data_IF_564609871975
#
_entry.id   IF_564609871975
#
_cell.length_a   1.000
_cell.length_b   1.000
_cell.length_c   1.000
_cell.angle_alpha   90.00
_cell.angle_beta   90.00
_cell.angle_gamma   90.00
#
_symmetry.space_group_name_H-M   'P 1'
#
loop_
_entity.id
_entity.type
_entity.pdbx_description
1 polymer ?
#
# COMPACT_ATOMS: atom_id res chain seq x y z
N UNK A 1 -54.11 5.25 8.03
CA UNK A 1 -53.55 5.66 7.07
C UNK A 1 -52.22 5.12 7.83
N UNK A 2 -51.74 4.27 6.91
CA UNK A 2 -50.61 3.46 6.64
C UNK A 2 -48.90 4.44 6.13
N UNK A 3 -48.65 4.56 7.09
CA UNK A 3 -46.91 5.35 6.60
C UNK A 3 -46.08 4.17 6.21
N UNK A 4 -46.01 4.27 4.91
CA UNK A 4 -45.01 3.09 4.47
C UNK A 4 -43.98 3.47 5.03
N UNK A 5 -43.25 2.27 5.43
CA UNK A 5 -41.98 2.40 5.93
C UNK A 5 -40.80 2.27 5.30
N UNK A 6 -40.26 3.29 4.85
CA UNK A 6 -39.15 3.25 3.95
C UNK A 6 -37.84 2.73 4.44
N UNK A 7 -37.80 0.87 4.03
CA UNK A 7 -36.88 0.51 4.37
C UNK A 7 -35.71 0.80 4.23
N UNK A 8 -34.83 1.58 4.94
CA UNK A 8 -33.38 2.11 4.53
C UNK A 8 -32.75 0.91 4.37
N UNK A 9 -32.35 0.32 3.33
CA UNK A 9 -31.01 -0.27 3.36
C UNK A 9 -29.50 -0.16 3.65
N UNK A 10 -29.46 -1.20 4.61
CA UNK A 10 -28.31 -0.35 5.36
C UNK A 10 -27.23 -0.98 3.93
N UNK A 11 -26.37 0.36 4.47
CA UNK A 11 -24.76 0.51 3.26
C UNK A 11 -23.57 -0.32 3.94
N UNK A 12 -23.38 -1.07 2.57
CA UNK A 12 -22.31 -2.56 3.26
C UNK A 12 -20.96 -1.34 2.96
N UNK A 13 -19.64 -1.83 3.43
CA UNK A 13 -18.62 -1.01 3.76
C UNK A 13 -17.48 -2.31 3.42
N UNK A 14 -16.65 -2.71 2.61
CA UNK A 14 -15.50 -3.78 2.65
C UNK A 14 -14.12 -2.82 3.16
N UNK A 15 -13.74 -3.19 4.16
CA UNK A 15 -12.34 -2.60 5.06
C UNK A 15 -11.17 -3.93 4.60
N UNK A 16 -10.33 -3.44 4.16
CA UNK A 16 -9.09 -4.16 3.60
C UNK A 16 -8.27 -4.39 5.24
N UNK A 17 -8.30 -5.27 5.44
CA UNK A 17 -7.31 -5.83 6.86
C UNK A 17 -8.08 -5.65 8.08
N UNK A 18 -7.44 -6.30 8.88
CA UNK A 18 -8.07 -6.92 10.17
C UNK A 18 -7.24 -6.79 11.29
N UNK A 19 -6.16 -5.95 11.33
CA UNK A 19 -5.28 -5.98 12.25
C UNK A 19 -6.02 -5.13 13.27
N UNK A 20 -4.67 -5.37 14.47
CA UNK A 20 -5.38 -3.76 15.84
C UNK A 20 -5.46 -2.84 15.19
N UNK A 21 -4.59 -1.88 13.93
CA UNK A 21 -4.49 -0.93 13.71
C UNK A 21 -5.98 -0.74 12.96
N UNK A 22 -6.62 -1.73 12.07
CA UNK A 22 -7.74 -1.33 10.88
C UNK A 22 -9.12 -0.93 12.45
N UNK A 23 -8.87 -1.77 13.57
CA UNK A 23 -9.97 -1.93 14.49
C UNK A 23 -10.84 -0.52 14.73
N UNK A 24 -10.10 0.70 14.76
CA UNK A 24 -11.05 2.22 14.46
C UNK A 24 -11.69 2.33 13.76
N UNK A 25 -11.20 2.36 12.57
CA UNK A 25 -11.94 2.23 10.91
C UNK A 25 -13.17 1.05 10.71
N UNK A 26 -12.86 0.05 11.79
CA UNK A 26 -14.34 -0.57 11.45
C UNK A 26 -15.44 -0.19 13.00
N UNK A 27 -15.22 -0.10 13.98
CA UNK A 27 -15.93 0.78 14.72
C UNK A 27 -16.63 1.79 14.46
N UNK A 28 -15.74 3.11 13.82
CA UNK A 28 -16.48 4.28 12.97
C UNK A 28 -17.21 3.57 12.28
N UNK A 29 -17.03 2.93 11.53
CA UNK A 29 -17.86 2.56 9.97
C UNK A 29 -19.37 2.04 10.77
N UNK A 30 -19.00 1.14 11.85
CA UNK A 30 -20.17 0.80 12.60
C UNK A 30 -21.32 1.77 13.24
N UNK A 31 -19.82 3.12 13.90
CA UNK A 31 -20.83 3.89 14.68
C UNK A 31 -21.92 4.63 13.31
N UNK A 32 -21.15 4.83 12.51
CA UNK A 32 -22.28 5.40 11.16
C UNK A 32 -23.14 4.96 10.56
N UNK A 33 -23.42 3.60 10.98
CA UNK A 33 -24.29 2.65 10.82
C UNK A 33 -23.96 2.22 9.37
N UNK A 34 -23.23 1.62 9.90
CA UNK A 34 -22.62 0.57 7.57
C UNK A 34 -22.50 -0.70 8.27
N UNK A 35 -23.04 -1.78 7.39
CA UNK A 35 -22.38 -2.78 7.93
C UNK A 35 -21.10 -3.33 7.21
N UNK A 36 -20.44 -3.91 8.47
CA UNK A 36 -18.74 -3.86 7.77
C UNK A 36 -18.67 -4.72 7.77
N UNK A 37 -17.40 -5.18 6.44
CA UNK A 37 -17.18 -5.97 6.03
C UNK A 37 -15.94 -6.33 5.85
N UNK A 38 -15.00 -6.89 7.01
CA UNK A 38 -13.53 -7.08 6.71
C UNK A 38 -12.80 -8.45 6.16
N UNK A 39 -11.82 -8.19 5.24
CA UNK A 39 -10.93 -9.18 4.18
C UNK A 39 -10.15 -8.98 4.85
N UNK A 40 -9.14 -10.23 5.02
CA UNK A 40 -7.90 -10.56 5.46
C UNK A 40 -7.18 -11.80 4.80
N UNK A 41 -6.34 -12.01 4.50
CA UNK A 41 -5.89 -13.29 4.54
C UNK A 41 -5.15 -14.23 5.96
N UNK A 42 -5.10 -13.50 6.80
CA UNK A 42 -4.94 -14.23 8.37
C UNK A 42 -6.33 -14.85 8.53
N UNK A 43 -6.46 -15.71 8.59
CA UNK A 43 -7.85 -16.71 9.52
C UNK A 43 -8.07 -15.97 10.97
N UNK A 44 -7.15 -15.92 11.71
CA UNK A 44 -7.23 -15.18 12.88
C UNK A 44 -6.31 -13.97 13.26
N UNK A 45 -7.49 -12.68 12.92
CA UNK A 45 -7.03 -11.39 13.06
C UNK A 45 -8.30 -10.84 14.00
N UNK A 46 -7.84 -9.78 14.88
CA UNK A 46 -8.70 -8.83 15.54
C UNK A 46 -9.82 -8.26 14.79
N UNK A 47 -9.97 -8.10 13.79
CA UNK A 47 -11.07 -7.33 13.10
C UNK A 47 -11.70 -8.32 12.36
N UNK A 48 -12.04 -9.48 12.37
CA UNK A 48 -12.98 -10.39 12.24
C UNK A 48 -14.21 -10.61 13.65
N UNK A 49 -13.52 -10.03 14.87
CA UNK A 49 -14.61 -10.56 15.99
C UNK A 49 -15.06 -9.02 16.31
N UNK A 50 -14.81 -7.97 15.10
CA UNK A 50 -15.65 -6.21 15.67
C UNK A 50 -16.20 -6.46 14.28
N UNK A 51 -15.99 -6.55 13.16
CA UNK A 51 -16.79 -6.97 11.77
C UNK A 51 -17.98 -7.46 11.78
N UNK A 52 -18.95 -6.95 11.24
CA UNK A 52 -20.25 -8.09 10.69
C UNK A 52 -20.18 -9.17 10.01
N UNK A 53 -19.17 -9.35 9.23
CA UNK A 53 -18.64 -10.43 8.18
C UNK A 53 -17.16 -10.08 8.31
N UNK A 54 -16.73 -11.69 7.99
CA UNK A 54 -15.11 -11.72 7.89
C UNK A 54 -15.13 -12.53 6.57
N UNK A 55 -14.63 -12.11 5.50
CA UNK A 55 -13.64 -13.26 4.48
C UNK A 55 -12.19 -13.11 4.35
N UNK A 56 -11.85 -14.54 4.52
CA UNK A 56 -10.37 -15.10 4.37
C UNK A 56 -10.12 -14.51 2.78
N UNK A 57 -9.44 -13.49 2.17
CA UNK A 57 -9.02 -13.40 0.83
C UNK A 57 -7.64 -11.88 1.48
N UNK A 58 -6.49 -12.50 0.98
CA UNK A 58 -5.68 -11.36 0.45
C UNK A 58 -5.87 -10.35 0.24
N UNK A 59 -6.05 -9.28 1.03
CA UNK A 59 -5.84 -7.46 0.52
C UNK A 59 -4.84 -7.00 -0.23
N UNK A 60 -3.80 -8.02 -1.33
CA UNK A 60 -3.31 -7.73 -2.10
C UNK A 60 -3.76 -8.24 -3.59
N UNK A 61 -4.54 -9.45 -3.47
CA UNK A 61 -5.04 -9.82 -4.68
C UNK A 61 -6.34 -8.79 -4.78
N UNK A 62 -6.20 -8.02 -5.79
CA UNK A 62 -6.89 -7.30 -6.51
C UNK A 62 -8.24 -7.73 -7.30
N UNK A 63 -7.52 -8.74 -7.96
CA UNK A 63 -9.00 -9.47 -8.64
C UNK A 63 -10.04 -9.95 -7.32
N UNK A 64 -9.29 -10.93 -7.01
CA UNK A 64 -10.17 -11.45 -5.56
C UNK A 64 -10.75 -10.97 -4.72
N UNK A 65 -10.30 -9.17 -4.32
CA UNK A 65 -11.26 -8.70 -3.76
C UNK A 65 -12.43 -7.83 -4.89
N UNK A 66 -11.82 -7.33 -5.74
CA UNK A 66 -12.74 -7.72 -6.55
C UNK A 66 -13.75 -8.36 -7.00
N UNK A 67 -13.52 -9.21 -7.05
CA UNK A 67 -14.59 -10.12 -7.33
C UNK A 67 -15.62 -10.51 -5.73
N UNK A 68 -14.92 -10.35 -4.47
CA UNK A 68 -15.56 -10.79 -3.42
C UNK A 68 -16.77 -9.45 -3.31
N UNK A 69 -16.21 -8.16 -3.72
CA UNK A 69 -17.10 -6.87 -3.67
C UNK A 69 -18.33 -7.08 -4.05
N UNK A 70 -18.28 -7.30 -5.70
CA UNK A 70 -18.96 -7.56 -7.16
C UNK A 70 -20.32 -8.21 -6.44
N UNK A 71 -19.63 -10.04 -5.23
CA UNK A 71 -20.70 -10.80 -4.93
C UNK A 71 -21.33 -10.42 -3.89
N UNK A 72 -20.72 -9.61 -3.05
CA UNK A 72 -21.22 -8.85 -2.13
C UNK A 72 -22.31 -8.15 -2.17
N UNK A 73 -22.15 -6.96 -3.18
CA UNK A 73 -22.56 -6.11 -3.49
C UNK A 73 -22.05 -4.80 -2.51
N UNK A 74 -21.22 -4.75 -2.05
CA UNK A 74 -21.08 -3.05 -1.56
C UNK A 74 -21.27 -1.82 -2.44
N UNK A 75 -21.41 -1.08 -1.09
CA UNK A 75 -21.46 -0.04 -1.66
C UNK A 75 -20.48 1.01 -1.35
N UNK A 76 -19.34 0.49 -0.55
CA UNK A 76 -18.10 1.27 -0.84
C UNK A 76 -16.93 0.22 -0.24
N UNK A 77 -15.68 0.77 -0.20
CA UNK A 77 -14.15 0.36 -0.13
C UNK A 77 -13.60 1.07 0.72
N UNK A 78 -12.68 0.89 1.71
CA UNK A 78 -11.77 1.76 3.01
C UNK A 78 -10.41 0.80 3.10
N UNK A 79 -9.10 1.09 2.82
CA UNK A 79 -8.03 1.08 3.03
C UNK A 79 -7.72 2.21 4.34
N UNK A 80 -7.68 1.27 5.47
CA UNK A 80 -7.22 2.11 6.55
C UNK A 80 -5.73 1.43 6.82
N UNK A 81 -4.76 2.32 7.21
CA UNK A 81 -3.04 2.09 7.61
C UNK A 81 -2.82 0.71 7.26
N UNK A 82 -2.95 0.73 5.88
CA UNK A 82 -2.50 -0.58 5.22
C UNK A 82 -1.85 -0.09 3.67
N UNK A 83 -0.71 0.52 3.71
CA UNK A 83 0.22 1.05 2.57
C UNK A 83 -0.03 -0.61 1.39
N UNK A 84 0.26 -1.52 1.81
CA UNK A 84 0.26 -2.79 0.87
C UNK A 84 -1.26 -3.10 0.31
N UNK A 85 -2.33 -2.30 0.90
CA UNK A 85 -4.05 -3.16 0.31
C UNK A 85 -4.18 -1.43 -0.62
N UNK A 86 -3.47 -0.76 -0.99
CA UNK A 86 -4.14 0.48 -1.16
C UNK A 86 -4.18 0.85 -2.29
N UNK A 87 -3.35 0.27 -3.07
CA UNK A 87 -3.41 -0.29 -4.89
C UNK A 87 -4.58 -0.97 -5.22
N UNK A 88 -5.19 -2.16 -4.38
CA UNK A 88 -6.09 -2.96 -4.20
C UNK A 88 -8.16 -1.96 -4.19
N UNK A 89 -7.54 -1.38 -3.11
CA UNK A 89 -8.50 -0.32 -2.83
C UNK A 89 -8.99 0.60 -3.93
N UNK A 90 -8.30 1.22 -4.39
CA UNK A 90 -8.18 1.97 -5.31
C UNK A 90 -8.58 1.22 -6.23
N UNK A 91 -8.38 -0.15 -6.83
CA UNK A 91 -8.72 -0.73 -8.63
C UNK A 91 -10.08 -1.43 -8.02
N UNK A 92 -10.55 -1.74 -6.85
CA UNK A 92 -11.63 -2.66 -6.69
C UNK A 92 -12.77 -0.82 -6.31
N UNK A 93 -12.19 0.03 -6.45
CA UNK A 93 -13.43 1.29 -6.55
C UNK A 93 -13.98 1.84 -7.35
N UNK A 94 -12.72 2.18 -8.17
CA UNK A 94 -12.95 2.79 -10.31
C UNK A 94 -13.57 1.50 -10.75
N UNK A 95 -13.15 0.12 -10.79
CA UNK A 95 -13.85 -0.90 -11.06
C UNK A 95 -15.48 -1.05 -10.75
N UNK A 96 -15.97 -0.30 -9.79
CA UNK A 96 -17.40 -0.12 -9.03
C UNK A 96 -17.70 1.03 -9.08
N UNK A 97 -16.85 1.98 -10.03
CA UNK A 97 -17.76 2.91 -10.08
C UNK A 97 -17.76 3.99 -8.69
N UNK A 98 -16.81 3.38 -7.64
CA UNK A 98 -17.06 4.75 -6.52
C UNK A 98 -15.95 5.39 -6.70
N UNK A 99 -15.95 6.82 -5.19
CA UNK A 99 -15.22 8.16 -5.25
C UNK A 99 -13.51 7.23 -5.03
N UNK A 100 -12.66 7.63 -5.36
CA UNK A 100 -11.49 6.99 -5.54
C UNK A 100 -10.69 8.21 -5.59
N UNK A 101 -9.07 8.02 -5.41
CA UNK A 101 -8.14 8.47 -6.59
C UNK A 101 -8.07 7.95 -7.24
N UNK A 102 -7.45 7.96 -8.79
CA UNK A 102 -7.04 6.82 -10.04
C UNK A 102 -5.77 5.61 -9.23
N UNK A 103 -6.60 3.86 -9.49
CA UNK A 103 -5.93 3.12 -9.80
C UNK A 103 -3.90 3.39 -9.66
N UNK A 104 -4.24 3.94 -11.14
CA UNK A 104 -2.76 4.53 -11.43
C UNK A 104 -2.12 5.24 -10.96
N UNK A 105 -2.29 6.05 -9.96
CA UNK A 105 -1.64 6.84 -9.41
C UNK A 105 -1.41 6.64 -7.93
N UNK A 106 -2.29 5.70 -7.01
CA UNK A 106 -2.22 4.49 -6.08
C UNK A 106 -1.30 4.02 -6.21
N UNK A 107 -0.93 2.90 -7.30
CA UNK A 107 0.36 2.08 -7.79
C UNK A 107 1.32 2.78 -8.23
N UNK A 108 1.37 4.05 -8.59
CA UNK A 108 2.82 4.76 -8.76
C UNK A 108 3.20 4.82 -7.60
N UNK A 109 2.85 5.42 -6.69
CA UNK A 109 2.73 5.90 -5.38
C UNK A 109 3.27 5.23 -4.10
N UNK A 110 2.34 3.91 -4.25
CA UNK A 110 2.89 2.65 -3.99
C UNK A 110 4.53 1.85 -4.10
N UNK A 111 4.51 2.40 -5.52
CA UNK A 111 6.16 1.62 -6.01
C UNK A 111 7.04 2.77 -6.01
N UNK A 112 8.26 2.53 -5.05
CA UNK A 112 9.67 3.04 -4.41
C UNK A 112 10.12 3.59 -5.76
N UNK A 113 10.42 2.76 -6.73
CA UNK A 113 11.60 2.42 -8.26
C UNK A 113 10.43 3.60 -8.93
N UNK A 114 9.31 3.71 -9.19
CA UNK A 114 8.48 4.56 -10.04
C UNK A 114 8.31 5.92 -9.44
N UNK A 115 7.85 6.04 -8.03
CA UNK A 115 7.67 7.42 -7.38
C UNK A 115 9.24 8.16 -7.53
N UNK A 116 10.17 7.82 -7.46
CA UNK A 116 11.33 8.34 -7.51
C UNK A 116 11.50 8.70 -9.06
N UNK A 117 11.56 7.94 -10.34
CA UNK A 117 10.78 8.52 -11.32
C UNK A 117 10.06 9.50 -11.83
N UNK A 118 9.26 9.34 -11.42
CA UNK A 118 7.87 10.26 -12.12
C UNK A 118 8.48 11.50 -10.93
N UNK A 119 9.18 11.90 -9.82
CA UNK A 119 9.66 12.29 -8.99
C UNK A 119 10.82 13.74 -9.94
N UNK A 120 11.46 12.40 -10.31
CA UNK A 120 12.40 13.34 -11.20
C UNK A 120 12.33 13.63 -12.36
N UNK A 121 11.18 12.97 -13.03
CA UNK A 121 10.91 13.81 -14.87
C UNK A 121 9.46 14.81 -14.55
N UNK A 122 9.25 15.40 -12.95
CA UNK A 122 8.78 16.80 -12.85
C UNK A 122 9.66 17.22 -12.10
N UNK A 123 10.84 17.33 -12.40
CA UNK A 123 11.67 18.25 -11.32
C UNK A 123 11.96 18.27 -10.01
N UNK A 124 11.33 17.41 -9.57
CA UNK A 124 11.69 17.42 -7.99
C UNK A 124 12.78 17.09 -7.36
N UNK A 125 13.48 17.59 -6.11
CA UNK A 125 14.60 17.06 -5.73
C UNK A 125 14.67 15.90 -5.05
N UNK A 126 15.38 14.67 -5.88
CA UNK A 126 15.38 13.38 -5.34
C UNK A 126 16.77 12.93 -5.52
N UNK A 127 17.19 11.86 -4.50
CA UNK A 127 18.02 11.08 -4.38
C UNK A 127 18.38 10.31 -5.49
N UNK A 128 19.69 10.49 -6.22
CA UNK A 128 19.91 9.28 -7.04
C UNK A 128 19.77 7.98 -6.80
N UNK A 129 18.29 7.43 -7.54
CA UNK A 129 17.77 6.01 -7.56
C UNK A 129 18.01 5.51 -8.68
N UNK A 130 17.65 4.22 -8.73
CA UNK A 130 16.98 3.11 -9.38
C UNK A 130 16.60 1.70 -9.27
N UNK A 131 15.91 1.23 -9.64
CA UNK A 131 14.85 0.07 -9.28
C UNK A 131 15.49 -1.24 -10.30
N UNK A 132 15.77 -2.73 -10.15
CA UNK A 132 16.02 -3.51 -10.87
C UNK A 132 14.80 -4.86 -10.11
N UNK A 133 15.01 -5.72 -11.19
CA UNK A 133 14.10 -6.81 -10.68
C UNK A 133 15.61 -7.84 -10.32
N UNK A 134 15.29 -9.02 -9.43
CA UNK A 134 15.95 -9.83 -8.85
C UNK A 134 17.27 -10.34 -9.41
N UNK A 135 16.78 -10.64 -11.15
CA UNK A 135 17.31 -11.07 -11.99
C UNK A 135 18.49 -10.74 -12.22
N UNK A 136 18.14 -9.04 -12.54
CA UNK A 136 18.89 -7.26 -12.96
C UNK A 136 20.18 -7.73 -11.96
N UNK A 137 20.51 -8.55 -11.22
CA UNK A 137 21.08 -8.30 -10.10
C UNK A 137 22.87 -7.88 -10.76
N UNK A 138 22.97 -8.56 -11.53
CA UNK A 138 24.69 -8.87 -12.31
C UNK A 138 24.59 -7.42 -12.97
N UNK A 139 23.55 -6.92 -13.65
CA UNK A 139 23.59 -5.68 -14.26
C UNK A 139 23.74 -4.45 -13.11
N UNK A 140 22.74 -4.85 -12.02
CA UNK A 140 23.03 -3.35 -11.16
C UNK A 140 24.27 -3.50 -10.56
N UNK A 141 25.21 -4.29 -10.51
CA UNK A 141 26.44 -4.43 -10.21
C UNK A 141 27.75 -3.92 -11.16
N UNK A 142 27.05 -3.62 -12.10
CA UNK A 142 27.88 -2.89 -13.43
C UNK A 142 27.65 -1.92 -13.46
N UNK A 143 26.48 -0.97 -12.92
CA UNK A 143 26.36 0.20 -13.04
C UNK A 143 26.24 0.89 -11.28
N UNK A 144 26.82 0.18 -10.50
CA UNK A 144 26.38 0.47 -9.33
C UNK A 144 28.32 1.35 -8.90
N UNK A 145 28.49 1.18 -9.43
CA UNK A 145 30.07 2.59 -9.28
C UNK A 145 29.49 3.82 -9.52
N UNK A 146 28.78 4.20 -10.41
CA UNK A 146 27.69 5.31 -10.81
C UNK A 146 27.52 5.58 -9.31
N UNK A 147 26.56 5.36 -8.47
CA UNK A 147 26.32 5.84 -7.17
C UNK A 147 27.64 6.14 -6.22
N UNK A 148 26.98 7.35 -5.45
CA UNK A 148 27.86 7.14 -4.13
C UNK A 148 27.53 6.91 -2.88
N UNK A 149 28.21 6.16 -2.27
CA UNK A 149 27.95 5.65 -1.36
C UNK A 149 28.18 6.55 -0.04
N UNK A 150 26.96 6.39 1.23
CA UNK A 150 26.22 4.72 1.39
C UNK A 150 25.12 5.15 0.66
N UNK A 151 24.49 4.46 0.43
CA UNK A 151 23.12 3.71 -0.47
C UNK A 151 22.17 2.81 0.41
N UNK A 152 20.85 3.40 0.17
CA UNK A 152 19.71 2.54 0.93
C UNK A 152 19.25 1.23 -0.30
N UNK A 153 19.38 0.30 0.28
CA UNK A 153 18.58 -0.91 -0.39
C UNK A 153 17.03 -1.18 0.34
N UNK A 154 16.12 -1.28 -0.73
CA UNK A 154 15.07 -1.06 -0.45
C UNK A 154 14.19 -2.11 -1.28
N UNK A 155 13.42 -3.10 -0.89
CA UNK A 155 11.83 -3.42 -1.56
C UNK A 155 11.27 -2.26 -2.54
N UNK A 156 10.47 -2.55 -3.61
CA UNK A 156 9.94 -1.18 -3.84
C UNK A 156 8.83 -0.88 -3.47
N UNK A 157 8.04 -2.28 -2.88
CA UNK A 157 6.22 -2.37 -2.66
C UNK A 157 6.32 -3.14 -1.26
N UNK A 158 7.29 -2.64 -0.18
CA UNK A 158 7.21 -3.07 1.33
C UNK A 158 6.82 -1.73 1.88
N UNK A 159 6.40 -2.05 3.26
CA UNK A 159 6.21 -1.00 3.81
C UNK A 159 6.50 -1.02 5.48
N UNK A 160 7.02 0.06 6.67
CA UNK A 160 7.37 -0.50 8.08
C UNK A 160 8.64 -0.87 8.07
N UNK A 161 9.47 -0.35 6.83
CA UNK A 161 11.10 -0.50 7.40
C UNK A 161 11.29 -1.65 7.04
N UNK A 162 10.50 -2.32 6.55
CA UNK A 162 10.80 -4.00 6.59
C UNK A 162 11.75 -4.02 5.28
N UNK A 163 12.85 -4.76 5.45
CA UNK A 163 13.48 -5.15 4.24
C UNK A 163 14.86 -3.44 3.63
N UNK A 164 14.93 -2.70 4.44
CA UNK A 164 15.44 -1.81 4.16
C UNK A 164 16.95 -1.76 5.13
N UNK A 165 17.89 -1.37 4.02
CA UNK A 165 19.39 -1.59 4.65
C UNK A 165 20.14 -0.20 4.46
N UNK A 166 21.25 0.48 5.23
CA UNK A 166 21.89 0.92 4.50
C UNK A 166 23.28 0.75 4.37
N UNK A 167 23.93 0.84 3.13
CA UNK A 167 25.25 0.17 2.86
C UNK A 167 25.89 0.93 2.36
N UNK A 168 27.12 1.36 3.56
CA UNK A 168 28.26 1.72 3.37
C UNK A 168 29.41 0.82 2.52
N UNK A 169 29.50 -0.11 2.41
CA UNK A 169 30.50 -0.79 0.83
C UNK A 169 29.67 -1.71 0.01
N UNK A 170 30.58 -1.75 -1.23
CA UNK A 170 29.05 -2.57 -2.71
C UNK A 170 29.69 -4.18 -2.22
N UNK A 171 30.31 -4.76 -1.11
CA UNK A 171 30.36 -6.01 -0.95
C UNK A 171 29.17 -6.57 -0.33
N UNK A 172 28.00 -5.73 0.53
CA UNK A 172 27.59 -5.97 1.24
C UNK A 172 25.83 -5.83 0.66
N UNK A 173 26.17 -5.46 -0.45
CA UNK A 173 24.58 -5.48 -1.57
C UNK A 173 24.18 -6.58 -1.45
N UNK A 174 24.72 -7.65 -2.12
CA UNK A 174 24.46 -8.79 -2.39
C UNK A 174 23.11 -9.51 -0.91
N UNK A 175 23.93 -9.69 0.34
CA UNK A 175 22.57 -9.39 1.26
C UNK A 175 22.22 -8.52 1.41
N UNK A 176 21.97 -7.09 1.36
CA UNK A 176 21.04 -6.94 1.64
C UNK A 176 19.76 -6.67 0.78
N UNK A 177 19.88 -7.12 -0.88
CA UNK A 177 19.24 -7.38 -1.88
C UNK A 177 18.76 -8.53 -1.50
N UNK A 178 19.32 -9.76 -1.03
CA UNK A 178 18.72 -10.97 -0.77
C UNK A 178 17.68 -10.43 0.66
N UNK A 179 17.93 -9.76 1.67
CA UNK A 179 17.16 -9.37 2.60
C UNK A 179 15.87 -8.81 2.18
N UNK A 180 15.83 -7.36 1.32
CA UNK A 180 15.00 -7.02 0.41
C UNK A 180 13.81 -7.54 -0.14
N UNK A 181 14.09 -8.68 -0.88
CA UNK A 181 13.55 -9.85 -1.71
C UNK A 181 12.77 -10.45 -1.11
N UNK A 182 12.98 -10.74 0.67
CA UNK A 182 11.90 -11.81 1.58
C UNK A 182 10.97 -10.88 1.74
N UNK A 183 10.79 -9.66 1.78
CA UNK A 183 9.85 -9.17 1.84
C UNK A 183 9.03 -7.93 0.29
N UNK A 184 9.70 -8.22 -0.91
CA UNK A 184 9.16 -7.95 -1.95
C UNK A 184 8.04 -8.51 -2.47
N UNK A 185 7.11 -8.19 -2.88
CA UNK A 185 6.14 -9.32 -3.18
C UNK A 185 6.57 -9.34 -4.79
N UNK A 186 6.52 -8.55 -5.53
CA UNK A 186 6.91 -8.07 -7.39
C UNK A 186 8.73 -8.57 -7.61
N UNK A 187 9.22 -9.04 -6.30
CA UNK A 187 10.90 -9.30 -6.48
C UNK A 187 11.69 -8.21 -7.04
N UNK A 188 11.35 -6.87 -6.83
CA UNK A 188 12.18 -5.52 -7.05
C UNK A 188 12.83 -5.40 -6.21
N UNK A 189 13.82 -4.74 -6.42
CA UNK A 189 14.31 -3.83 -5.31
C UNK A 189 14.79 -2.29 -6.01
N UNK A 190 14.76 -0.82 -4.94
CA UNK A 190 15.27 0.15 -5.59
C UNK A 190 17.02 0.33 -4.67
N UNK A 191 18.00 0.83 -5.06
CA UNK A 191 18.95 0.95 -4.80
C UNK A 191 18.72 2.81 -4.79
N UNK A 192 19.47 3.89 -4.01
CA UNK A 192 18.98 5.07 -3.59
C UNK A 192 19.80 5.31 -2.59
N UNK A 193 20.72 6.76 -3.37
CA UNK A 193 21.86 7.46 -2.54
C UNK A 193 21.31 7.89 -1.57
N UNK A 194 21.97 7.48 -0.05
CA UNK A 194 21.76 7.96 1.31
C UNK A 194 21.60 9.40 1.62
N UNK A 195 20.61 10.14 2.09
CA UNK A 195 20.08 11.48 1.92
C UNK A 195 20.63 11.24 3.70
N UNK A 196 21.42 12.71 3.95
CA UNK A 196 21.85 12.84 5.55
C UNK A 196 20.78 13.67 5.80
N UNK A 197 20.23 13.36 7.35
CA UNK A 197 19.13 14.30 7.62
C UNK A 197 20.13 15.19 8.24
N UNK A 198 19.62 16.71 8.06
CA UNK A 198 20.10 17.91 8.67
C UNK A 198 18.94 18.27 9.58
N UNK A 199 19.38 18.01 11.03
CA UNK A 199 18.18 18.81 12.27
C UNK A 199 17.38 17.40 12.11
N UNK A 200 16.20 17.86 12.85
CA UNK A 200 15.40 16.63 13.56
C UNK A 200 14.31 16.44 11.97
N UNK A 201 13.62 15.13 12.20
CA UNK A 201 12.85 14.75 11.07
C UNK A 201 11.47 15.12 11.49
N UNK A 202 10.64 15.59 10.01
CA UNK A 202 9.61 16.38 9.99
C UNK A 202 8.74 15.20 9.51
N UNK A 203 7.67 14.70 10.36
CA UNK A 203 6.69 14.03 9.79
C UNK A 203 5.69 14.76 9.64
N UNK A 204 4.41 14.40 8.45
CA UNK A 204 3.06 14.83 8.53
C UNK A 204 2.39 13.78 7.42
N UNK A 205 1.09 14.41 7.46
CA UNK A 205 0.07 13.70 6.74
C UNK A 205 -0.65 14.54 6.00
N UNK A 206 -0.98 14.41 5.17
CA UNK A 206 -1.84 15.02 4.51
C UNK A 206 -3.12 14.35 3.49
N UNK A 207 -4.39 15.20 3.57
CA UNK A 207 -5.71 14.90 2.66
C UNK A 207 -6.01 16.09 1.72
N UNK A 208 -6.47 15.56 0.54
CA UNK A 208 -6.79 16.28 -0.58
C UNK A 208 -8.27 15.01 -1.27
N UNK A 209 -9.43 16.42 -1.05
CA UNK A 209 -10.51 15.93 -1.85
C UNK A 209 -10.50 17.22 -2.54
N UNK A 210 -11.15 16.61 -3.56
CA UNK A 210 -11.83 17.28 -4.95
C UNK A 210 -10.02 18.77 -5.43
N UNK A 211 -9.15 18.07 -5.33
CA UNK A 211 -7.39 18.98 -5.01
C UNK A 211 -7.11 19.64 -4.39
N UNK A 212 -8.38 19.78 -3.47
CA UNK A 212 -8.13 20.95 -1.98
C UNK A 212 -7.44 20.28 -0.97
#
# INVERSE_FOLDING_TARGET
IFRQGVIIKMKKVLLLGGSLFQIPSIETAKKMGYHTIVCDYLPDNPGQHVADEFYSVSTTDKEAVLALARRLSIDGIVCYASDPAAPTAAYVAEQMGFPTSPYASVELLSNKDRFRDFLAKNNFHVPKAKGWAYEEFAQMMEEIHTFTFPVMVKPVDSSGSKGVKKIDDPGQLKAAVDAAMAYSRCKRFIIEEYVEKYGYQIAGDGFSVDGR
#
